data_IF_506981630519
#
_entry.id   IF_506981630519
#
_cell.length_a   1.000
_cell.length_b   1.000
_cell.length_c   1.000
_cell.angle_alpha   90.00
_cell.angle_beta   90.00
_cell.angle_gamma   90.00
#
_symmetry.space_group_name_H-M   'P 1'
#
loop_
_entity.id
_entity.type
_entity.pdbx_description
1 polymer ?
#
# COMPACT_ATOMS: atom_id res chain seq x y z
N UNK A 1 -10.80 -18.97 -21.23
CA UNK A 1 -11.19 -17.52 -20.33
C UNK A 1 -9.32 -17.18 -20.70
N UNK A 2 -9.33 -15.92 -21.12
CA UNK A 2 -7.81 -15.04 -21.22
C UNK A 2 -7.97 -14.52 -20.30
N UNK A 3 -6.95 -14.31 -18.94
CA UNK A 3 -6.92 -13.66 -18.37
C UNK A 3 -5.64 -12.52 -18.09
N UNK A 4 -6.37 -11.22 -17.53
CA UNK A 4 -4.98 -10.23 -17.10
C UNK A 4 -4.65 -10.65 -15.94
N UNK A 5 -3.03 -10.85 -15.21
CA UNK A 5 -2.60 -11.07 -14.29
C UNK A 5 -2.25 -9.72 -13.81
N UNK A 6 -2.50 -9.53 -12.59
CA UNK A 6 -2.07 -8.41 -11.88
C UNK A 6 -1.08 -8.69 -10.41
N UNK A 7 -0.06 -7.98 -10.65
CA UNK A 7 0.76 -8.02 -9.34
C UNK A 7 0.73 -6.55 -8.96
N UNK A 8 0.52 -5.86 -7.72
CA UNK A 8 -0.04 -4.72 -7.17
C UNK A 8 0.18 -4.88 -5.74
N UNK A 9 0.64 -3.50 -5.21
CA UNK A 9 0.38 -2.99 -3.88
C UNK A 9 -1.08 -2.78 -3.16
N UNK A 10 -1.23 -3.91 -1.83
CA UNK A 10 -2.59 -3.56 -1.67
C UNK A 10 -3.58 -2.35 -1.64
N UNK A 11 -2.74 -1.39 -1.83
CA UNK A 11 -3.93 -0.35 -2.09
C UNK A 11 -5.08 0.12 -2.59
N UNK A 12 -4.38 -0.70 -4.19
CA UNK A 12 -5.15 -0.96 -5.06
C UNK A 12 -6.09 -2.07 -6.10
N UNK A 13 -6.03 -3.25 -4.72
CA UNK A 13 -6.84 -4.26 -4.38
C UNK A 13 -8.39 -3.63 -4.90
N UNK A 14 -8.92 -2.88 -3.57
CA UNK A 14 -10.09 -2.16 -3.87
C UNK A 14 -10.46 -1.61 -4.65
N UNK A 15 -9.75 -0.58 -5.51
CA UNK A 15 -9.79 0.06 -7.08
C UNK A 15 -9.92 -1.58 -8.08
N UNK A 16 -9.58 -2.88 -8.19
CA UNK A 16 -9.68 -3.30 -8.99
C UNK A 16 -10.36 -4.32 -9.25
N UNK A 17 -10.85 -4.93 -8.02
CA UNK A 17 -12.15 -5.38 -7.78
C UNK A 17 -13.34 -4.45 -8.12
N UNK A 18 -13.23 -3.11 -8.05
CA UNK A 18 -14.68 -2.42 -8.63
C UNK A 18 -14.19 -2.40 -9.87
N UNK A 19 -13.21 -2.43 -10.30
CA UNK A 19 -13.18 -1.74 -11.67
C UNK A 19 -13.27 -3.33 -13.03
N UNK A 20 -12.52 -4.50 -12.20
CA UNK A 20 -12.48 -6.04 -12.97
C UNK A 20 -13.73 -6.53 -13.55
N UNK A 21 -14.80 -6.26 -13.05
CA UNK A 21 -16.26 -6.71 -13.85
C UNK A 21 -16.47 -6.08 -15.01
N UNK A 22 -16.16 -4.53 -15.26
CA UNK A 22 -16.53 -3.44 -16.36
C UNK A 22 -15.22 -4.42 -17.01
N UNK A 23 -14.32 -4.10 -17.23
CA UNK A 23 -13.07 -4.85 -18.05
C UNK A 23 -13.47 -5.77 -18.52
N UNK A 24 -13.87 -6.78 -17.89
CA UNK A 24 -14.09 -8.28 -18.42
C UNK A 24 -15.30 -7.74 -19.13
N UNK A 25 -16.70 -7.34 -18.80
CA UNK A 25 -17.32 -6.89 -19.57
C UNK A 25 -17.11 -6.30 -21.23
N UNK A 26 -15.90 -4.94 -20.97
CA UNK A 26 -15.54 -4.73 -22.29
C UNK A 26 -14.91 -5.39 -23.60
N UNK A 27 -13.91 -6.29 -22.44
CA UNK A 27 -12.79 -6.91 -23.06
C UNK A 27 -12.63 -8.61 -23.15
N UNK A 28 -13.85 -9.08 -22.53
CA UNK A 28 -13.49 -10.61 -22.35
C UNK A 28 -12.10 -10.96 -21.67
N UNK A 29 -11.85 -10.21 -21.02
CA UNK A 29 -10.58 -11.29 -20.23
C UNK A 29 -10.82 -10.71 -18.85
N UNK A 30 -10.90 -12.19 -18.07
CA UNK A 30 -10.87 -12.29 -16.63
C UNK A 30 -9.51 -11.34 -16.17
N UNK A 31 -10.40 -10.45 -14.97
CA UNK A 31 -8.78 -9.72 -14.11
C UNK A 31 -8.33 -10.71 -13.07
N UNK A 32 -7.33 -11.42 -13.03
CA UNK A 32 -6.74 -11.94 -12.10
C UNK A 32 -5.23 -10.92 -11.26
N UNK A 33 -5.16 -11.75 -10.02
CA UNK A 33 -3.90 -10.90 -9.33
C UNK A 33 -3.68 -11.05 -8.13
N UNK A 34 -2.89 -10.85 -7.48
CA UNK A 34 -1.72 -10.61 -6.02
C UNK A 34 -2.04 -9.59 -5.38
N UNK A 35 -2.04 -9.46 -4.51
CA UNK A 35 -2.26 -8.21 -4.02
C UNK A 35 -1.23 -8.48 -2.32
N UNK A 36 -0.20 -7.27 -2.34
CA UNK A 36 0.52 -7.29 -1.17
C UNK A 36 1.20 -6.04 -0.80
N UNK A 37 2.40 -6.25 -0.09
CA UNK A 37 3.34 -5.19 -0.20
C UNK A 37 3.96 -5.18 -1.37
N UNK A 38 4.44 -3.78 -2.23
CA UNK A 38 4.77 -3.47 -3.11
C UNK A 38 6.04 -4.09 -3.05
N UNK A 39 7.46 -4.17 -2.38
CA UNK A 39 8.67 -4.93 -2.81
C UNK A 39 8.12 -6.50 -2.69
N UNK A 40 7.18 -7.19 -2.20
CA UNK A 40 6.98 -8.48 -2.03
C UNK A 40 6.78 -8.89 -3.69
N UNK A 41 6.14 -7.95 -4.46
CA UNK A 41 5.16 -8.06 -6.03
C UNK A 41 6.45 -7.61 -6.61
N UNK A 42 7.21 -7.05 -6.54
CA UNK A 42 8.16 -6.51 -7.43
C UNK A 42 9.16 -8.23 -7.30
N UNK A 43 9.46 -8.53 -6.25
CA UNK A 43 10.34 -9.92 -5.74
C UNK A 43 9.96 -10.87 -6.63
N UNK A 44 8.19 -11.41 -6.51
CA UNK A 44 7.68 -11.96 -7.33
C UNK A 44 7.87 -11.88 -8.70
N UNK A 45 7.38 -10.78 -9.39
CA UNK A 45 8.44 -10.40 -11.26
C UNK A 45 9.76 -10.63 -11.06
N UNK A 46 10.55 -10.35 -10.27
CA UNK A 46 12.59 -10.58 -10.57
C UNK A 46 12.11 -12.10 -10.24
N UNK A 47 11.50 -12.83 -9.88
CA UNK A 47 11.08 -14.35 -9.55
C UNK A 47 10.87 -15.25 -10.76
N UNK A 48 10.37 -14.60 -11.91
CA UNK A 48 9.76 -15.18 -12.64
C UNK A 48 8.05 -15.35 -12.65
N UNK A 49 7.61 -14.79 -11.79
CA UNK A 49 5.76 -14.61 -12.01
C UNK A 49 5.76 -13.94 -12.88
N UNK A 50 5.07 -14.45 -13.89
CA UNK A 50 4.66 -13.80 -15.04
C UNK A 50 3.06 -12.81 -14.25
N UNK A 51 3.12 -11.75 -15.03
CA UNK A 51 2.49 -10.80 -14.90
C UNK A 51 1.77 -9.87 -16.14
N UNK A 52 1.15 -9.08 -16.53
CA UNK A 52 0.65 -8.49 -17.87
C UNK A 52 0.53 -7.19 -17.18
N UNK A 53 0.49 -6.38 -15.52
CA UNK A 53 0.15 -5.47 -15.08
C UNK A 53 0.93 -5.34 -14.08
N UNK A 54 1.85 -4.62 -13.59
CA UNK A 54 2.42 -3.66 -12.38
C UNK A 54 1.66 -2.33 -12.19
N UNK A 55 1.20 -2.63 -10.95
CA UNK A 55 0.63 -1.55 -10.02
C UNK A 55 1.31 -1.84 -8.68
N UNK A 56 2.28 -0.68 -8.67
CA UNK A 56 3.48 -0.68 -7.84
C UNK A 56 4.10 1.18 -7.71
N UNK A 57 4.76 1.21 -6.31
CA UNK A 57 5.46 2.77 -6.72
C UNK A 57 6.00 3.52 -7.28
N UNK A 58 5.83 4.43 -8.28
CA UNK A 58 7.05 5.03 -8.98
C UNK A 58 7.83 4.25 -9.18
N UNK A 59 8.26 4.47 -7.86
CA UNK A 59 10.17 4.31 -7.93
C UNK A 59 10.87 2.90 -8.18
N UNK A 60 9.95 1.79 -7.67
CA UNK A 60 10.13 0.76 -8.12
C UNK A 60 9.32 0.01 -9.63
N UNK A 61 8.61 1.08 -10.28
CA UNK A 61 8.31 0.56 -11.84
C UNK A 61 9.41 1.23 -12.49
N UNK A 62 10.20 2.22 -12.27
CA UNK A 62 11.28 2.80 -12.83
C UNK A 62 12.12 1.97 -12.57
N UNK A 63 12.78 1.25 -11.40
CA UNK A 63 13.95 -0.48 -11.36
C UNK A 63 13.25 -1.59 -12.05
N UNK A 64 12.49 -1.48 -11.75
CA UNK A 64 11.68 -2.80 -12.99
C UNK A 64 11.73 -2.49 -14.08
N UNK A 65 11.80 -1.53 -14.42
CA UNK A 65 11.67 -0.73 -16.04
C UNK A 65 13.67 -0.58 -16.62
N UNK A 66 14.02 -0.42 -15.77
CA UNK A 66 15.54 -0.13 -15.92
C UNK A 66 16.58 -1.63 -16.12
N UNK A 67 15.61 -2.31 -15.03
CA UNK A 67 15.98 -3.98 -15.70
C UNK A 67 15.28 -4.90 -16.33
N UNK A 68 14.64 -4.24 -17.51
CA UNK A 68 13.73 -4.66 -18.70
C UNK A 68 12.88 -5.38 -18.45
N UNK A 69 12.36 -5.43 -17.01
CA UNK A 69 11.09 -6.64 -16.68
C UNK A 69 9.54 -6.00 -16.74
N UNK A 70 9.92 -4.87 -16.88
CA UNK A 70 7.95 -4.13 -17.39
C UNK A 70 8.86 -3.31 -18.77
N UNK A 71 7.76 -3.01 -19.75
CA UNK A 71 7.70 -2.24 -20.96
C UNK A 71 7.59 -0.62 -20.28
N UNK A 72 9.15 -0.27 -21.49
CA UNK A 72 10.02 1.09 -21.10
C UNK A 72 8.35 1.99 -21.56
N UNK A 73 8.42 2.95 -21.21
CA UNK A 73 7.56 4.10 -21.55
C UNK A 73 5.73 3.64 -21.09
N UNK A 74 5.74 2.56 -20.82
CA UNK A 74 4.20 1.83 -20.17
C UNK A 74 3.65 2.88 -18.85
N UNK A 75 4.64 3.05 -18.26
CA UNK A 75 4.27 3.67 -16.91
C UNK A 75 3.41 4.87 -16.78
N UNK A 76 2.10 4.95 -16.09
CA UNK A 76 1.19 5.73 -15.99
C UNK A 76 1.03 6.04 -14.40
N UNK A 77 0.66 6.82 -13.89
CA UNK A 77 0.06 7.54 -12.58
C UNK A 77 -1.36 7.06 -12.24
N UNK A 78 -1.89 5.62 -12.21
CA UNK A 78 -2.81 5.48 -11.27
C UNK A 78 -3.83 6.31 -10.30
N UNK A 79 -3.38 6.73 -9.40
CA UNK A 79 -3.67 7.40 -8.20
C UNK A 79 -2.59 7.61 -6.61
N UNK A 80 -2.74 8.77 -6.03
CA UNK A 80 -2.45 9.12 -4.77
C UNK A 80 -2.46 8.27 -3.55
N UNK A 81 -2.10 7.69 -2.99
CA UNK A 81 -2.11 6.25 -1.76
C UNK A 81 -1.67 7.01 -0.51
N UNK A 82 -3.02 8.19 0.06
CA UNK A 82 -2.13 9.09 1.20
C UNK A 82 -2.01 7.91 3.08
N UNK A 83 -1.32 8.36 3.44
CA UNK A 83 -1.01 7.70 4.68
C UNK A 83 -2.16 8.90 5.25
N UNK A 84 -3.20 7.64 6.25
CA UNK A 84 -4.01 8.25 7.27
C UNK A 84 -4.55 7.77 8.27
N UNK A 85 -5.13 8.13 9.47
CA UNK A 85 -5.35 7.48 10.59
C UNK A 85 -7.20 6.93 10.78
N UNK A 86 -7.26 5.67 11.00
CA UNK A 86 -8.08 5.32 10.79
C UNK A 86 -8.18 4.81 12.07
N UNK A 87 -10.34 4.78 12.68
CA UNK A 87 -10.50 3.89 13.72
C UNK A 87 -11.90 3.30 13.60
N UNK A 88 -12.13 2.20 14.28
CA UNK A 88 -13.11 1.22 14.25
C UNK A 88 -14.54 1.91 13.86
N UNK A 89 -15.52 1.57 13.09
CA UNK A 89 -16.87 2.00 12.85
C UNK A 89 -17.58 2.41 14.22
N UNK A 90 -18.26 3.49 14.50
CA UNK A 90 -18.38 3.52 15.61
C UNK A 90 -17.53 4.42 16.63
N UNK A 91 -16.69 4.09 16.74
CA UNK A 91 -15.40 5.18 17.61
C UNK A 91 -15.48 6.35 17.10
N UNK A 92 -15.58 7.59 18.12
CA UNK A 92 -15.01 8.50 18.13
C UNK A 92 -13.69 9.10 17.32
N UNK A 93 -14.13 9.67 16.10
CA UNK A 93 -12.92 10.16 15.36
C UNK A 93 -12.33 11.18 16.35
N UNK A 94 -10.52 10.95 16.09
CA UNK A 94 -9.77 12.07 17.10
C UNK A 94 -9.26 13.21 16.36
N UNK A 95 -9.00 14.30 17.11
CA UNK A 95 -8.54 15.54 16.55
C UNK A 95 -7.38 15.16 16.04
N UNK A 96 -6.85 15.11 14.64
CA UNK A 96 -5.49 14.53 13.94
C UNK A 96 -4.77 16.15 13.14
N UNK A 97 -5.46 17.10 13.11
CA UNK A 97 -5.62 18.50 12.31
C UNK A 97 -4.09 19.25 12.75
N UNK A 98 -3.43 18.75 13.55
CA UNK A 98 -1.91 19.38 14.12
C UNK A 98 -0.89 18.72 14.63
N UNK A 99 0.51 18.47 14.71
CA UNK A 99 1.14 17.84 14.76
C UNK A 99 0.58 17.39 16.40
N UNK A 100 0.49 18.13 17.67
CA UNK A 100 0.49 18.05 18.90
C UNK A 100 -0.91 17.13 19.34
N UNK A 101 -2.12 17.76 18.02
CA UNK A 101 -3.09 16.66 18.39
C UNK A 101 -2.97 15.64 17.83
N UNK A 102 -2.35 15.09 16.76
CA UNK A 102 -1.98 13.48 16.47
C UNK A 102 -1.09 13.03 17.45
N UNK A 103 -0.27 13.98 18.38
CA UNK A 103 0.40 13.33 19.27
C UNK A 103 -0.51 12.72 20.55
N UNK A 104 -1.04 13.44 20.80
CA UNK A 104 -1.87 13.00 21.90
C UNK A 104 -2.90 12.06 21.54
N UNK A 105 -3.16 12.21 20.36
CA UNK A 105 -4.20 10.90 19.83
C UNK A 105 -3.59 9.54 19.56
N UNK A 106 -2.90 9.57 19.52
CA UNK A 106 -1.63 8.64 19.56
C UNK A 106 -1.37 7.71 21.07
N UNK A 107 -0.83 8.79 21.59
CA UNK A 107 -0.46 8.59 23.11
C UNK A 107 -1.87 8.10 23.85
N UNK A 108 -2.80 8.67 23.54
CA UNK A 108 -4.32 8.08 24.14
C UNK A 108 -4.27 6.67 23.26
N UNK A 109 -4.65 6.01 22.39
CA UNK A 109 -4.76 5.32 21.56
C UNK A 109 -4.28 3.74 22.51
N UNK A 110 -5.15 2.37 22.67
CA UNK A 110 -5.18 1.51 23.41
C UNK A 110 -3.86 0.59 22.74
N UNK A 111 -4.30 0.65 21.26
CA UNK A 111 -3.25 -0.25 19.89
C UNK A 111 -3.36 1.03 19.13
N UNK A 112 -2.32 0.67 18.61
CA UNK A 112 -1.72 1.08 17.37
C UNK A 112 -1.55 -0.03 15.92
N UNK A 113 -2.43 -0.22 14.85
CA UNK A 113 -2.42 -0.67 13.62
C UNK A 113 -1.57 -0.67 12.85
N UNK A 114 -0.42 -0.77 12.48
CA UNK A 114 0.40 -0.05 10.88
C UNK A 114 0.59 -1.32 10.47
N UNK A 115 1.21 -1.19 9.05
CA UNK A 115 1.90 -1.96 8.35
C UNK A 115 3.12 -1.99 9.05
N UNK A 116 4.48 -3.56 8.22
CA UNK A 116 5.61 -3.83 9.23
C UNK A 116 6.42 -2.30 8.82
N UNK A 117 7.05 -1.64 10.35
CA UNK A 117 7.30 -0.50 10.13
C UNK A 117 9.37 -0.48 9.24
N UNK A 118 9.43 -1.99 8.83
CA UNK A 118 10.75 -2.19 9.06
C UNK A 118 10.65 -2.40 7.30
N UNK A 119 9.89 -3.61 7.04
CA UNK A 119 10.17 -4.07 5.30
C UNK A 119 8.69 -2.98 4.62
N UNK A 120 7.99 -2.46 5.27
CA UNK A 120 6.96 -1.91 3.78
C UNK A 120 7.27 -0.30 3.98
N UNK A 121 6.55 0.05 2.79
CA UNK A 121 7.10 2.01 2.38
C UNK A 121 6.21 2.08 3.54
N UNK A 122 4.82 1.69 3.43
CA UNK A 122 3.74 2.47 4.81
C UNK A 122 4.38 2.91 5.92
N UNK A 123 4.80 1.41 6.63
CA UNK A 123 5.53 1.38 7.71
C UNK A 123 6.51 2.27 8.13
N UNK A 124 6.94 2.39 7.57
CA UNK A 124 8.48 3.09 7.31
C UNK A 124 8.02 4.53 7.87
N UNK A 125 7.00 5.13 6.60
CA UNK A 125 6.62 6.08 6.88
C UNK A 125 5.41 6.32 8.46
N UNK A 126 5.11 5.43 9.31
CA UNK A 126 4.50 5.63 10.08
C UNK A 126 5.44 5.61 11.01
N UNK A 127 7.22 4.93 10.69
CA UNK A 127 7.90 4.70 11.94
C UNK A 127 8.33 6.15 12.17
N UNK A 128 8.77 6.74 10.92
CA UNK A 128 9.79 8.30 10.73
C UNK A 128 8.58 9.14 11.20
N UNK A 129 7.22 9.52 11.35
CA UNK A 129 6.22 10.27 11.72
C UNK A 129 6.42 10.22 13.62
N UNK A 130 6.13 9.07 13.84
CA UNK A 130 6.26 8.24 15.37
C UNK A 130 7.84 9.19 16.05
N UNK A 131 8.98 8.99 15.40
CA UNK A 131 9.96 9.46 15.87
C UNK A 131 10.24 11.20 15.61
N UNK A 132 9.38 11.63 14.58
CA UNK A 132 9.35 13.32 14.85
C UNK A 132 8.15 13.72 15.85
N UNK A 133 7.72 12.58 16.17
CA UNK A 133 6.26 13.16 17.26
C UNK A 133 6.89 12.93 18.73
N UNK A 134 8.36 12.08 18.65
CA UNK A 134 8.58 11.69 20.13
C UNK A 134 8.62 10.72 20.86
N UNK A 135 7.27 9.90 20.13
CA UNK A 135 6.54 9.06 21.08
C UNK A 135 6.76 7.72 20.33
N UNK A 136 7.87 7.13 19.75
CA UNK A 136 8.30 5.94 18.93
C UNK A 136 8.32 5.05 20.27
N UNK A 137 8.92 5.43 21.18
CA UNK A 137 9.11 4.24 22.46
C UNK A 137 7.54 3.69 22.52
N UNK A 138 7.17 4.61 23.02
CA UNK A 138 5.65 4.53 23.49
C UNK A 138 5.07 3.80 22.59
N UNK A 139 5.09 4.28 21.66
CA UNK A 139 4.02 3.38 20.45
C UNK A 139 4.38 2.16 20.26
N UNK A 140 5.63 2.13 20.11
CA UNK A 140 6.10 0.26 20.17
C UNK A 140 5.44 -0.61 21.02
N UNK A 141 5.30 -0.03 22.45
CA UNK A 141 4.65 -0.88 23.21
C UNK A 141 3.32 -1.28 23.40
N UNK A 142 2.06 -0.60 22.52
CA UNK A 142 0.96 -0.69 22.44
C UNK A 142 0.71 -1.55 20.99
N UNK A 143 1.89 -2.22 20.08
CA UNK A 143 1.67 -2.39 18.87
C UNK A 143 1.72 -4.15 19.32
N UNK A 144 -0.13 -4.62 18.37
CA UNK A 144 -0.61 -6.19 18.58
C UNK A 144 0.38 -6.58 18.25
N UNK A 145 0.92 -7.73 18.59
CA UNK A 145 2.06 -8.58 17.90
C UNK A 145 1.32 -9.42 16.55
#
# INVERSE_FOLDING_TARGET
MNSLRILSGGAAEGLVGRTAPGVTASTGFAVTGTFGAVGDMAAKLRAGEGADIMILTRALIDDLEAEGLVLAGSAVDVGAVPTSVAVRAGDAVPDVSTQEALRAALLAAPALFCPNIETSTAGRHVAAVLSQLGIRQEMESIRPA
#
